data_IF_145683227112
#
_entry.id   IF_145683227112
#
_cell.length_a   1.000
_cell.length_b   1.000
_cell.length_c   1.000
_cell.angle_alpha   90.00
_cell.angle_beta   90.00
_cell.angle_gamma   90.00
#
_symmetry.space_group_name_H-M   'P 1'
#
loop_
_entity.id
_entity.type
_entity.pdbx_description
1 polymer ?
#
# COMPACT_ATOMS: atom_id res chain seq x y z
N UNK A 1 6.69 -10.00 26.89
CA UNK A 1 5.67 -9.13 26.29
C UNK A 1 6.56 -8.00 25.38
N UNK A 2 7.57 -7.17 25.66
CA UNK A 2 8.65 -6.49 24.74
C UNK A 2 8.90 -7.32 23.39
N UNK A 3 9.50 -8.32 23.55
CA UNK A 3 9.70 -8.58 22.36
C UNK A 3 8.50 -9.09 21.10
N UNK A 4 7.59 -9.40 21.84
CA UNK A 4 6.40 -9.47 20.86
C UNK A 4 5.41 -8.10 19.86
N UNK A 5 5.89 -7.00 21.21
CA UNK A 5 5.96 -6.01 20.51
C UNK A 5 6.74 -5.51 19.53
N UNK A 6 7.74 -5.66 19.58
CA UNK A 6 9.21 -5.15 18.36
C UNK A 6 9.02 -6.32 17.59
N UNK A 7 8.32 -7.26 17.50
CA UNK A 7 7.97 -8.33 16.43
C UNK A 7 6.77 -7.81 15.80
N UNK A 8 5.98 -7.24 16.20
CA UNK A 8 4.58 -6.79 15.74
C UNK A 8 5.07 -5.60 15.00
N UNK A 9 5.50 -4.53 15.29
CA UNK A 9 6.33 -3.09 14.67
C UNK A 9 7.10 -4.05 13.28
N UNK A 10 7.79 -4.38 13.50
CA UNK A 10 8.39 -4.94 12.07
C UNK A 10 7.71 -5.56 11.18
N UNK A 11 6.47 -6.32 11.47
CA UNK A 11 5.69 -6.89 11.10
C UNK A 11 4.90 -5.66 10.01
N UNK A 12 4.44 -4.89 11.02
CA UNK A 12 3.22 -3.47 10.44
C UNK A 12 4.18 -3.06 9.46
N UNK A 13 5.53 -2.58 9.99
CA UNK A 13 6.49 -1.70 9.08
C UNK A 13 6.64 -2.45 7.67
N UNK A 14 7.06 -3.85 7.88
CA UNK A 14 7.41 -4.26 6.15
C UNK A 14 5.56 -4.43 5.98
N UNK A 15 4.65 -4.35 6.47
CA UNK A 15 3.80 -4.52 5.78
C UNK A 15 3.23 -2.77 4.74
N UNK A 16 3.70 -1.95 5.57
CA UNK A 16 3.44 -0.44 5.22
C UNK A 16 3.98 -0.50 3.87
N UNK A 17 5.59 -0.92 3.93
CA UNK A 17 6.51 -0.70 2.77
C UNK A 17 5.96 -1.56 1.73
N UNK A 18 5.53 -2.82 1.76
CA UNK A 18 4.53 -3.23 0.92
C UNK A 18 3.76 -2.36 -0.16
N UNK A 19 2.79 -2.35 0.81
CA UNK A 19 1.61 -1.46 0.56
C UNK A 19 2.13 0.01 0.24
N UNK A 20 3.16 0.58 0.14
CA UNK A 20 3.79 1.94 -0.30
C UNK A 20 4.00 1.44 -1.29
N UNK A 21 4.94 0.07 -1.86
CA UNK A 21 5.13 0.41 -3.11
C UNK A 21 4.05 0.22 -3.82
N UNK A 22 3.23 -0.69 -3.43
CA UNK A 22 1.86 -0.63 -4.60
C UNK A 22 0.94 0.42 -4.92
N UNK A 23 1.10 1.10 -3.64
CA UNK A 23 0.44 2.71 -3.52
C UNK A 23 1.24 2.82 -4.87
N UNK A 24 2.61 3.54 -4.99
CA UNK A 24 3.22 4.27 -5.79
C UNK A 24 2.98 3.18 -7.41
N UNK A 25 2.81 2.06 -7.06
CA UNK A 25 2.48 1.48 -8.36
C UNK A 25 1.06 1.82 -8.87
N UNK A 26 -0.46 2.01 -8.37
CA UNK A 26 -1.47 2.44 -8.69
C UNK A 26 -1.57 4.26 -9.50
N UNK A 27 -0.51 4.80 -8.71
CA UNK A 27 -0.81 5.90 -9.24
C UNK A 27 0.52 6.07 -10.27
N UNK A 28 1.30 5.34 -10.42
CA UNK A 28 1.80 4.96 -11.96
C UNK A 28 1.20 4.52 -12.92
N UNK A 29 0.30 3.91 -12.77
CA UNK A 29 -1.07 3.29 -13.38
C UNK A 29 -1.76 4.35 -14.33
N UNK A 30 -1.90 5.33 -13.62
CA UNK A 30 -3.17 6.49 -13.60
C UNK A 30 -2.39 7.24 -15.09
N UNK A 31 -1.02 7.52 -15.15
CA UNK A 31 0.21 8.19 -16.00
C UNK A 31 -0.21 7.37 -16.88
N UNK A 32 -0.40 8.06 -18.44
CA UNK A 32 -0.82 7.57 -20.01
C UNK A 32 0.47 7.37 -20.55
N UNK A 33 0.80 6.21 -21.24
CA UNK A 33 1.85 5.73 -21.67
C UNK A 33 2.81 6.51 -22.20
N UNK A 34 3.89 6.65 -21.29
CA UNK A 34 4.91 7.49 -21.85
C UNK A 34 5.56 7.99 -20.05
N UNK A 35 5.02 8.21 -19.48
CA UNK A 35 5.72 9.11 -18.58
C UNK A 35 6.39 7.98 -17.20
N UNK A 36 6.33 6.68 -17.47
CA UNK A 36 6.40 5.57 -16.26
C UNK A 36 7.12 4.23 -16.66
N UNK A 37 7.88 3.95 -15.61
CA UNK A 37 8.86 2.56 -16.11
C UNK A 37 7.65 1.59 -16.25
N UNK A 38 8.19 0.63 -16.59
CA UNK A 38 7.21 -0.68 -16.77
C UNK A 38 7.32 -1.43 -16.03
N UNK A 39 8.37 -1.51 -14.93
CA UNK A 39 7.91 -1.82 -13.35
C UNK A 39 7.13 -1.41 -12.88
N UNK A 40 7.41 -0.54 -12.56
CA UNK A 40 5.86 0.24 -12.17
C UNK A 40 4.54 0.45 -12.54
N UNK A 41 4.38 0.12 -13.78
CA UNK A 41 3.54 -0.67 -14.56
C UNK A 41 2.89 -1.58 -13.59
N UNK A 42 3.61 -2.99 -13.75
CA UNK A 42 3.48 -3.94 -13.36
C UNK A 42 3.07 -4.12 -11.91
N UNK A 43 3.25 -3.54 -10.99
CA UNK A 43 3.01 -2.82 -9.59
C UNK A 43 2.02 -2.68 -9.72
N UNK A 44 1.19 -1.94 -10.84
CA UNK A 44 -0.14 -1.03 -10.90
C UNK A 44 -1.01 -2.37 -11.10
N UNK A 45 -0.60 -3.00 -12.37
CA UNK A 45 -1.17 -4.34 -12.47
C UNK A 45 -1.68 -4.96 -11.63
N UNK A 46 -0.73 -5.43 -10.42
CA UNK A 46 -1.12 -6.05 -9.31
C UNK A 46 -2.84 -5.47 -8.49
N UNK A 47 -2.30 -4.62 -8.38
CA UNK A 47 -4.12 -3.80 -7.52
C UNK A 47 -5.02 -3.55 -8.33
N UNK A 48 -4.90 -3.84 -9.77
CA UNK A 48 -6.09 -3.87 -10.80
C UNK A 48 -6.68 -5.26 -10.50
N UNK A 49 -5.93 -6.19 -10.44
CA UNK A 49 -6.17 -8.13 -9.82
C UNK A 49 -6.70 -8.23 -8.52
N UNK A 50 -6.11 -7.31 -7.48
CA UNK A 50 -6.87 -7.32 -6.54
C UNK A 50 -7.78 -6.89 -6.43
N UNK A 51 -8.44 -5.35 -6.77
CA UNK A 51 -9.44 -4.81 -6.87
C UNK A 51 -10.56 -5.42 -7.21
N UNK A 52 -10.24 -6.03 -8.66
CA UNK A 52 -11.43 -7.33 -9.09
C UNK A 52 -11.52 -8.44 -8.34
N UNK A 53 -10.46 -8.90 -7.71
CA UNK A 53 -10.85 -9.44 -6.47
C UNK A 53 -11.92 -9.53 -5.25
N UNK A 54 -11.69 -7.67 -5.06
CA UNK A 54 -12.15 -7.35 -3.75
C UNK A 54 -13.73 -6.44 -3.91
N UNK A 55 -14.44 -7.14 -5.63
CA UNK A 55 -15.36 -6.62 -6.20
C UNK A 55 -15.60 -4.68 -6.01
N UNK A 56 -14.08 -4.23 -6.34
CA UNK A 56 -13.77 -2.66 -6.28
C UNK A 56 -13.87 -2.19 -7.33
N UNK A 57 -14.02 -3.31 -8.57
CA UNK A 57 -13.96 -2.24 -10.14
C UNK A 57 -14.74 -1.71 -10.27
N UNK A 58 -15.92 -1.02 -9.45
CA UNK A 58 -16.91 0.24 -9.89
C UNK A 58 -16.49 1.16 -9.40
N UNK A 59 -15.37 1.38 -8.34
CA UNK A 59 -14.40 2.71 -7.88
C UNK A 59 -13.48 3.30 -9.35
N UNK A 60 -13.85 4.50 -9.08
CA UNK A 60 -13.03 5.57 -9.97
C UNK A 60 -11.32 4.77 -9.43
N UNK A 61 -10.25 4.77 -10.51
CA UNK A 61 -8.83 4.13 -9.86
C UNK A 61 -8.17 5.48 -9.43
N UNK A 62 -8.16 6.75 -9.36
CA UNK A 62 -8.00 7.74 -8.61
C UNK A 62 -8.82 7.17 -7.12
N UNK A 63 -9.94 7.20 -7.17
CA UNK A 63 -10.19 6.80 -5.34
C UNK A 63 -9.92 5.67 -4.62
N UNK A 64 -9.50 4.76 -5.99
CA UNK A 64 -8.34 3.24 -5.46
C UNK A 64 -7.42 4.07 -4.51
N UNK A 65 -6.61 4.31 -5.41
CA UNK A 65 -5.24 4.49 -5.01
C UNK A 65 -5.35 5.59 -3.51
N UNK A 66 -5.87 6.27 -3.72
CA UNK A 66 -6.25 7.21 -2.82
C UNK A 66 -6.90 6.40 -1.32
N UNK A 67 -7.33 5.80 -1.48
CA UNK A 67 -8.24 4.60 -0.26
C UNK A 67 -6.95 4.10 0.04
N UNK A 68 -6.08 3.20 -1.05
CA UNK A 68 -4.72 2.91 -0.91
C UNK A 68 -3.69 3.80 0.00
N UNK A 69 -3.25 4.98 -0.43
CA UNK A 69 -2.80 5.86 0.33
C UNK A 69 -3.20 6.07 1.96
N UNK A 70 -3.93 6.14 2.11
CA UNK A 70 -5.43 5.96 3.43
C UNK A 70 -4.40 4.45 4.14
N UNK A 71 -5.51 3.81 3.35
CA UNK A 71 -4.52 2.46 4.34
C UNK A 71 -2.96 2.27 4.54
N UNK A 72 -2.77 2.39 3.76
CA UNK A 72 -0.78 2.75 3.93
C UNK A 72 -0.53 3.39 5.32
N UNK A 73 -0.85 5.25 5.50
CA UNK A 73 -0.74 5.41 6.57
C UNK A 73 -0.84 5.30 7.28
N UNK A 74 -2.09 4.78 7.88
CA UNK A 74 -2.68 3.83 8.87
C UNK A 74 -1.75 2.89 9.31
N UNK A 75 -0.98 2.05 8.38
CA UNK A 75 -0.45 0.69 9.04
C UNK A 75 0.90 1.49 9.28
N UNK A 76 1.51 2.54 8.88
CA UNK A 76 2.88 3.09 9.54
C UNK A 76 2.25 4.05 10.55
N UNK A 77 1.15 4.65 11.06
CA UNK A 77 0.54 5.29 11.73
C UNK A 77 0.65 4.16 13.65
N UNK A 78 -0.17 2.99 12.77
CA UNK A 78 0.12 1.88 13.90
C UNK A 78 1.52 1.07 14.17
N UNK A 79 2.44 0.95 12.90
CA UNK A 79 3.35 0.88 13.69
C UNK A 79 4.23 1.19 14.35
N UNK A 80 4.31 2.81 14.29
CA UNK A 80 4.63 4.01 15.06
C UNK A 80 3.87 3.65 16.35
N UNK A 81 2.74 3.41 16.62
CA UNK A 81 2.11 3.77 18.09
C UNK A 81 2.26 2.72 18.77
N UNK A 82 2.33 1.63 18.28
CA UNK A 82 2.90 0.04 18.87
C UNK A 82 4.19 -0.16 19.10
N UNK A 83 5.13 0.82 18.78
CA UNK A 83 6.51 1.01 18.89
C UNK A 83 6.73 1.13 20.27
N UNK A 84 7.24 -0.21 21.11
CA UNK A 84 7.61 0.00 22.62
C UNK A 84 8.51 0.92 22.63
N UNK A 85 8.39 1.57 23.79
CA UNK A 85 8.98 3.20 24.26
C UNK A 85 9.69 2.49 25.57
N UNK A 86 11.11 3.09 26.23
CA UNK A 86 11.44 2.39 27.02
C UNK A 86 10.82 2.65 28.59
#
# INVERSE_FOLDING_TARGET
MRALLWVLTVVLFLTGMALAVLTIGTFASLVPNGGTSLWLRSLGGIETLLSARLNLDSLPGFTRATLMVIVTGLIFALSAYIKPRS
#
